data_IF_566765629245
#
_entry.id   IF_566765629245
#
_cell.length_a   1.000
_cell.length_b   1.000
_cell.length_c   1.000
_cell.angle_alpha   90.00
_cell.angle_beta   90.00
_cell.angle_gamma   90.00
#
_symmetry.space_group_name_H-M   'P 1'
#
loop_
_entity.id
_entity.type
_entity.pdbx_description
1 polymer ?
#
# COMPACT_ATOMS: atom_id res chain seq x y z
N UNK A 1 -0.13 5.06 10.53
CA UNK A 1 -0.46 6.67 10.79
C UNK A 1 -1.12 7.39 9.93
N UNK A 2 -2.14 7.84 9.93
CA UNK A 2 -2.77 8.89 8.70
C UNK A 2 -2.08 9.86 8.91
N UNK A 3 -1.48 10.85 7.93
CA UNK A 3 -0.74 11.93 7.79
C UNK A 3 -1.92 12.94 7.20
N UNK A 4 -2.68 12.55 6.63
CA UNK A 4 -3.92 13.56 5.72
C UNK A 4 -4.53 12.90 5.72
N UNK A 5 -6.11 13.27 5.65
CA UNK A 5 -7.51 13.08 4.83
C UNK A 5 -8.14 13.95 4.40
N UNK A 6 -8.42 13.75 3.20
CA UNK A 6 -9.27 15.02 2.67
C UNK A 6 -10.58 14.71 2.55
N UNK A 7 -11.40 15.81 3.63
CA UNK A 7 -12.74 15.68 3.70
C UNK A 7 -13.66 15.14 2.42
N UNK A 8 -13.19 16.30 1.37
CA UNK A 8 -14.35 15.91 0.01
C UNK A 8 -14.37 14.94 -0.62
N UNK A 9 -13.15 13.83 -0.76
CA UNK A 9 -12.95 12.82 -1.57
C UNK A 9 -12.90 11.78 -0.70
N UNK A 10 -12.51 11.63 0.44
CA UNK A 10 -12.49 10.63 1.60
C UNK A 10 -11.08 10.06 1.36
N UNK A 11 -10.29 10.70 0.51
CA UNK A 11 -8.69 10.07 0.23
C UNK A 11 -8.00 10.35 1.33
N UNK A 12 -6.64 9.40 1.54
CA UNK A 12 -6.21 9.57 2.53
C UNK A 12 -4.15 9.59 2.35
N UNK A 13 -3.66 10.03 2.95
CA UNK A 13 -2.26 9.75 2.71
C UNK A 13 -2.08 9.08 4.26
N UNK A 14 -1.81 7.54 3.69
CA UNK A 14 -1.23 7.13 5.18
C UNK A 14 0.80 6.48 5.09
N UNK A 15 1.20 7.19 6.41
CA UNK A 15 2.36 6.20 6.35
C UNK A 15 2.20 4.59 7.58
N UNK A 16 2.73 3.90 6.60
CA UNK A 16 2.40 2.25 7.04
C UNK A 16 4.51 1.45 7.59
N UNK A 17 3.84 1.16 8.25
CA UNK A 17 4.97 -0.13 8.93
C UNK A 17 4.97 -1.44 8.95
N UNK A 18 5.55 -2.55 8.36
CA UNK A 18 5.22 -3.37 8.44
C UNK A 18 6.25 -4.56 8.96
N UNK A 19 6.15 -5.54 9.89
CA UNK A 19 7.14 -6.08 10.63
C UNK A 19 7.56 -6.79 9.23
N UNK A 20 9.12 -7.07 9.70
CA UNK A 20 9.36 -8.35 8.71
C UNK A 20 8.53 -9.86 9.05
N UNK A 21 8.38 -10.49 8.17
CA UNK A 21 7.29 -11.30 8.09
C UNK A 21 6.17 -11.12 7.59
N UNK A 22 5.53 -9.88 7.76
CA UNK A 22 3.97 -9.70 7.75
C UNK A 22 3.54 -9.87 6.80
N UNK A 23 2.25 -10.66 6.42
CA UNK A 23 1.88 -11.47 5.33
C UNK A 23 0.74 -10.01 4.69
N UNK A 24 0.10 -9.49 3.46
CA UNK A 24 -0.94 -9.14 3.60
C UNK A 24 -1.56 -9.86 2.06
N UNK A 25 -3.08 -10.55 2.42
CA UNK A 25 -3.44 -11.04 1.52
C UNK A 25 -4.06 -10.38 0.24
N UNK A 26 -3.88 -10.90 -0.61
CA UNK A 26 -4.66 -10.38 -2.03
C UNK A 26 -5.66 -9.32 -1.69
N UNK A 27 -5.76 -8.39 -2.27
CA UNK A 27 -7.34 -7.68 -1.99
C UNK A 27 -7.22 -6.18 -2.89
N UNK A 28 -8.26 -5.67 -3.20
CA UNK A 28 -8.75 -4.67 -4.14
C UNK A 28 -9.62 -3.65 -3.04
N UNK A 29 -9.21 -2.35 -3.70
CA UNK A 29 -9.49 -1.34 -3.21
C UNK A 29 -10.73 -0.64 -4.47
N UNK A 30 -11.90 -1.02 -4.11
CA UNK A 30 -13.55 -1.27 -4.76
C UNK A 30 -13.66 0.94 -5.11
N UNK A 31 -13.28 1.64 -4.04
CA UNK A 31 -13.44 3.32 -4.70
C UNK A 31 -12.61 4.07 -4.64
N UNK A 32 -11.19 3.85 -4.49
CA UNK A 32 -9.88 4.38 -4.39
C UNK A 32 -8.96 3.77 -5.34
N UNK A 33 -8.09 4.69 -6.32
CA UNK A 33 -6.51 4.01 -6.63
C UNK A 33 -5.62 4.05 -5.38
N UNK A 34 -4.77 3.45 -5.46
CA UNK A 34 -3.70 3.48 -4.51
C UNK A 34 -2.26 3.60 -5.34
N UNK A 35 -1.65 4.59 -4.44
CA UNK A 35 -0.16 4.66 -4.81
C UNK A 35 0.50 4.68 -3.36
N UNK A 36 1.41 3.49 -3.63
CA UNK A 36 2.05 3.12 -1.98
C UNK A 36 3.84 3.28 -2.77
N UNK A 37 4.46 4.09 -2.00
CA UNK A 37 5.94 4.06 -2.29
C UNK A 37 6.48 3.51 -1.22
N UNK A 38 7.89 2.67 -1.44
CA UNK A 38 8.44 1.85 -0.32
C UNK A 38 9.48 3.29 -0.07
N UNK A 39 9.65 3.41 0.66
CA UNK A 39 10.76 4.01 2.19
C UNK A 39 11.84 3.15 2.35
N UNK A 40 11.29 2.47 3.15
CA UNK A 40 12.42 1.54 3.82
C UNK A 40 12.24 -0.28 3.37
N UNK A 41 13.18 -0.64 3.59
CA UNK A 41 12.84 -2.36 3.76
C UNK A 41 13.14 -3.33 2.50
N UNK A 42 12.77 -4.64 2.21
CA UNK A 42 12.37 -5.10 1.22
C UNK A 42 10.86 -5.74 1.06
N UNK A 43 10.14 -5.68 0.36
CA UNK A 43 8.80 -5.71 0.04
C UNK A 43 8.74 -6.60 -1.23
N UNK A 44 8.35 -8.07 -1.14
CA UNK A 44 7.98 -8.74 -2.20
C UNK A 44 6.67 -8.93 -2.52
N UNK A 45 5.99 -8.90 -3.94
CA UNK A 45 5.11 -8.41 -4.57
C UNK A 45 5.15 -10.31 -5.56
N UNK A 46 4.11 -11.11 -5.35
CA UNK A 46 4.40 -11.82 -7.06
C UNK A 46 5.46 -12.80 -7.17
N UNK A 47 6.37 -12.84 -6.26
CA UNK A 47 7.54 -13.87 -6.42
C UNK A 47 8.98 -12.70 -6.57
N UNK A 48 8.54 -11.08 -6.48
CA UNK A 48 9.89 -10.05 -6.79
C UNK A 48 9.60 -9.27 -5.41
N UNK A 49 11.06 -9.01 -5.38
CA UNK A 49 11.42 -8.28 -4.42
C UNK A 49 11.56 -6.68 -4.81
N UNK A 50 10.86 -5.75 -4.16
CA UNK A 50 11.04 -4.27 -4.27
C UNK A 50 11.65 -3.96 -2.96
N UNK A 51 12.43 -2.70 -3.53
CA UNK A 51 13.37 -1.96 -2.37
C UNK A 51 13.28 -0.43 -2.32
N UNK A 52 13.51 0.09 -1.39
CA UNK A 52 13.35 1.51 -1.20
C UNK A 52 13.17 1.84 -2.36
N UNK A 53 12.63 3.17 -2.79
CA UNK A 53 12.46 3.96 -3.96
C UNK A 53 11.15 3.65 -4.90
N UNK A 54 10.93 2.05 -4.88
CA UNK A 54 9.55 1.83 -5.68
C UNK A 54 8.12 2.55 -5.45
N UNK A 55 7.69 2.76 -6.63
CA UNK A 55 6.29 2.88 -6.44
C UNK A 55 5.17 2.15 -6.99
N UNK A 56 4.61 2.05 -6.31
CA UNK A 56 3.54 0.78 -6.94
C UNK A 56 2.68 1.74 -7.32
N UNK A 57 1.32 0.98 -8.32
CA UNK A 57 0.05 1.91 -8.10
C UNK A 57 -1.08 0.91 -8.88
N UNK A 58 -1.72 0.55 -7.82
CA UNK A 58 -2.78 -0.51 -8.24
C UNK A 58 -4.39 0.75 -8.41
N UNK A 59 -5.01 0.20 -9.43
CA UNK A 59 -6.28 0.74 -9.82
C UNK A 59 -7.36 0.61 -9.00
N UNK A 60 -7.87 1.41 -9.16
CA UNK A 60 -9.94 1.20 -8.41
C UNK A 60 -10.21 -0.21 -8.78
N UNK A 61 -10.65 -0.99 -7.65
CA UNK A 61 -11.27 -1.92 -8.02
C UNK A 61 -10.47 -3.63 -8.18
N UNK A 62 -8.99 -3.58 -8.91
CA UNK A 62 -8.26 -4.14 -9.31
C UNK A 62 -7.42 -4.75 -8.05
N UNK A 63 -7.18 -6.33 -8.02
CA UNK A 63 -6.72 -6.95 -6.77
C UNK A 63 -5.36 -6.81 -7.12
N UNK A 64 -4.40 -6.45 -5.79
CA UNK A 64 -2.93 -6.51 -5.87
C UNK A 64 -2.85 -7.11 -4.45
N UNK A 65 -1.44 -7.79 -4.80
CA UNK A 65 -0.87 -8.78 -3.47
C UNK A 65 -0.74 -10.17 -4.16
N UNK A 66 -0.51 -11.38 -3.54
CA UNK A 66 -0.50 -10.93 -1.73
C UNK A 66 1.28 -10.32 -1.89
N UNK A 67 1.77 -9.85 -0.45
CA UNK A 67 2.36 -9.09 -0.26
C UNK A 67 3.62 -9.71 1.04
N UNK A 68 4.66 -9.38 1.19
CA UNK A 68 5.44 -10.21 1.87
C UNK A 68 6.57 -9.41 2.14
N UNK A 69 6.51 -8.51 3.87
CA UNK A 69 7.33 -7.99 3.77
C UNK A 69 8.86 -8.84 4.05
N UNK A 70 9.81 -8.89 3.80
CA UNK A 70 10.95 -9.40 3.87
C UNK A 70 11.62 -8.94 5.17
N UNK A 71 11.97 -7.37 5.13
CA UNK A 71 12.35 -6.83 6.12
C UNK A 71 11.27 -5.99 6.81
N UNK A 72 11.57 -5.20 8.12
CA UNK A 72 10.91 -4.42 8.56
C UNK A 72 10.48 -3.41 7.13
N UNK A 73 9.33 -2.91 6.56
CA UNK A 73 9.29 -2.16 5.75
C UNK A 73 8.65 -0.58 6.03
N UNK A 74 8.71 -0.06 5.41
CA UNK A 74 8.41 1.52 5.94
C UNK A 74 7.90 2.00 4.62
N UNK A 75 6.36 2.05 4.17
CA UNK A 75 6.03 2.76 2.76
C UNK A 75 4.66 4.02 3.58
N UNK A 76 5.26 4.91 2.06
CA UNK A 76 3.43 6.06 2.06
C UNK A 76 2.80 5.58 1.10
N UNK A 77 1.26 5.64 1.79
CA UNK A 77 0.74 5.46 0.51
C UNK A 77 -0.47 6.35 0.65
N UNK A 78 -1.07 6.64 -0.33
CA UNK A 78 -1.86 7.83 -1.20
C UNK A 78 -3.27 7.26 -2.22
N UNK A 79 -4.12 7.05 -1.21
CA UNK A 79 -5.34 6.43 -1.49
C UNK A 79 -6.19 8.27 -1.88
N UNK A 80 -7.15 8.16 -3.25
CA UNK A 80 -7.67 9.02 -3.70
C UNK A 80 -9.12 9.14 -3.91
N UNK A 81 -9.63 8.41 -2.73
CA UNK A 81 -10.84 7.76 -2.27
C UNK A 81 -10.78 7.14 -1.06
N UNK A 82 -12.48 7.23 -0.57
CA UNK A 82 -12.70 6.49 0.12
C UNK A 82 -11.61 5.00 0.81
N UNK A 83 -10.77 4.73 1.65
CA UNK A 83 -10.47 3.69 1.82
C UNK A 83 -11.34 2.12 2.07
N UNK A 84 -11.75 1.40 1.45
CA UNK A 84 -12.79 0.16 1.65
C UNK A 84 -11.97 -0.85 1.19
N UNK A 85 -11.77 -2.39 1.52
CA UNK A 85 -11.31 -3.68 0.73
C UNK A 85 -12.02 -4.47 0.50
N UNK A 86 -12.03 -5.30 -0.49
CA UNK A 86 -12.59 -6.43 -1.03
C UNK A 86 -11.72 -7.27 -1.59
#
# INVERSE_FOLDING_TARGET
MILHKHETTGGLVVLRKFKAGQTIPAHAHPEANEWAYVLEGEWEESGTIYTAGTLFFAPKGTHHGPHIARTEVISLTVFDGPLTVE
#
